data_IF_829329921172
#
_entry.id   IF_829329921172
#
_cell.length_a   1.000
_cell.length_b   1.000
_cell.length_c   1.000
_cell.angle_alpha   90.00
_cell.angle_beta   90.00
_cell.angle_gamma   90.00
#
_symmetry.space_group_name_H-M   'P 1'
#
loop_
_entity.id
_entity.type
_entity.pdbx_description
1 polymer ?
#
# COMPACT_ATOMS: atom_id res chain seq x y z
N UNK A 1 4.45 -22.07 -26.68
CA UNK A 1 3.34 -22.48 -26.79
C UNK A 1 2.47 -20.83 -26.86
N UNK A 2 1.51 -21.30 -27.67
CA UNK A 2 0.06 -20.11 -28.40
C UNK A 2 -1.25 -20.03 -27.45
N UNK A 3 -1.30 -18.89 -27.45
CA UNK A 3 -2.88 -18.54 -26.62
C UNK A 3 -4.09 -20.01 -26.64
N UNK A 4 -4.06 -20.49 -27.95
CA UNK A 4 -5.04 -21.62 -27.83
C UNK A 4 -4.20 -22.69 -27.18
N UNK A 5 -3.32 -23.40 -27.23
CA UNK A 5 -3.07 -24.45 -26.32
C UNK A 5 -2.92 -24.34 -24.63
N UNK A 6 -2.41 -23.34 -24.23
CA UNK A 6 -2.66 -23.03 -22.69
C UNK A 6 -4.49 -23.05 -22.73
N UNK A 7 -5.24 -22.32 -23.87
CA UNK A 7 -6.36 -22.55 -22.95
C UNK A 7 -7.16 -23.75 -23.53
N UNK A 8 -6.70 -24.79 -24.15
CA UNK A 8 -7.12 -26.35 -24.18
C UNK A 8 -6.08 -27.04 -23.25
N UNK A 9 -5.13 -26.81 -22.80
CA UNK A 9 -4.36 -27.10 -21.56
C UNK A 9 -5.15 -27.27 -20.44
N UNK A 10 -6.38 -25.75 -20.08
CA UNK A 10 -6.85 -25.36 -18.93
C UNK A 10 -7.70 -26.16 -19.12
N UNK A 11 -8.98 -26.31 -20.33
CA UNK A 11 -9.99 -26.99 -20.38
C UNK A 11 -9.97 -28.48 -19.77
N UNK A 12 -8.64 -29.40 -20.30
CA UNK A 12 -8.11 -30.51 -20.38
C UNK A 12 -8.44 -30.52 -18.94
N UNK A 13 -7.41 -29.61 -18.33
CA UNK A 13 -7.20 -30.13 -16.18
C UNK A 13 -8.48 -29.69 -15.68
N UNK A 14 -9.60 -28.70 -16.24
CA UNK A 14 -10.97 -28.50 -15.65
C UNK A 14 -11.84 -29.61 -15.96
N UNK A 15 -11.17 -30.33 -16.96
CA UNK A 15 -12.43 -31.75 -17.54
C UNK A 15 -11.73 -32.71 -16.14
N UNK A 16 -10.50 -33.06 -15.94
CA UNK A 16 -9.95 -34.23 -15.07
C UNK A 16 -10.41 -34.03 -13.67
N UNK A 17 -10.28 -32.65 -13.28
CA UNK A 17 -11.28 -32.26 -12.20
C UNK A 17 -10.53 -31.27 -11.41
N UNK A 18 -9.15 -30.79 -11.38
CA UNK A 18 -8.60 -29.88 -11.00
C UNK A 18 -9.35 -28.64 -10.67
N UNK A 19 -8.99 -27.72 -9.50
CA UNK A 19 -9.32 -26.60 -9.84
C UNK A 19 -8.96 -25.91 -10.26
N UNK A 20 -9.36 -24.70 -10.31
CA UNK A 20 -8.46 -23.72 -11.01
C UNK A 20 -7.38 -23.00 -10.22
N UNK A 21 -7.03 -22.97 -9.23
CA UNK A 21 -6.04 -22.96 -7.96
C UNK A 21 -4.64 -23.64 -8.60
N UNK A 22 -4.99 -24.81 -9.04
CA UNK A 22 -4.35 -25.94 -9.07
C UNK A 22 -3.66 -25.83 -10.63
N UNK A 23 -4.79 -25.86 -11.39
CA UNK A 23 -3.92 -25.16 -12.54
C UNK A 23 -2.97 -24.09 -13.01
N UNK A 24 -3.97 -22.90 -12.10
CA UNK A 24 -2.72 -21.70 -11.91
C UNK A 24 -1.14 -21.37 -11.49
N UNK A 25 -1.05 -22.79 -10.61
CA UNK A 25 -0.19 -22.89 -9.60
C UNK A 25 0.79 -23.45 -10.90
N UNK A 26 0.48 -24.70 -11.60
CA UNK A 26 1.13 -25.04 -12.80
C UNK A 26 1.71 -24.81 -13.63
N UNK A 27 0.92 -23.74 -14.24
CA UNK A 27 1.32 -23.09 -15.24
C UNK A 27 2.27 -21.86 -14.53
N UNK A 28 1.89 -21.44 -13.53
CA UNK A 28 3.49 -20.50 -12.93
C UNK A 28 4.39 -21.17 -12.59
N UNK A 29 4.54 -22.35 -12.35
CA UNK A 29 6.06 -23.29 -12.33
C UNK A 29 6.75 -23.64 -13.67
N UNK A 30 5.69 -23.69 -14.77
CA UNK A 30 5.73 -23.28 -15.74
C UNK A 30 6.66 -22.43 -16.22
N UNK A 31 6.96 -21.31 -15.73
CA UNK A 31 7.09 -19.92 -15.99
C UNK A 31 6.24 -19.12 -17.03
N UNK A 32 4.93 -19.26 -17.13
CA UNK A 32 3.72 -18.69 -17.76
C UNK A 32 3.99 -16.96 -17.04
N UNK A 33 3.05 -16.33 -17.56
CA UNK A 33 2.95 -14.73 -17.02
C UNK A 33 1.34 -15.35 -16.19
N UNK A 34 1.14 -14.71 -14.74
CA UNK A 34 -0.28 -15.04 -14.53
C UNK A 34 -1.43 -13.92 -15.33
N UNK A 35 -1.00 -12.73 -15.71
CA UNK A 35 -1.67 -12.45 -16.50
C UNK A 35 -2.65 -13.10 -17.70
N UNK A 36 -1.49 -14.11 -18.45
CA UNK A 36 -2.22 -14.90 -19.95
C UNK A 36 -3.00 -16.21 -19.20
N UNK A 37 -2.53 -16.48 -17.91
CA UNK A 37 -3.04 -17.62 -17.35
C UNK A 37 -4.37 -17.55 -16.95
N UNK A 38 -4.80 -16.20 -16.36
CA UNK A 38 -6.18 -15.16 -15.82
C UNK A 38 -6.91 -15.02 -17.19
N UNK A 39 -6.48 -14.63 -17.89
CA UNK A 39 -7.20 -14.50 -19.29
C UNK A 39 -7.79 -16.14 -19.46
N UNK A 40 -6.57 -17.23 -19.70
CA UNK A 40 -6.80 -18.10 -20.18
C UNK A 40 -8.19 -18.98 -19.62
N UNK A 41 -8.26 -19.11 -18.44
CA UNK A 41 -9.29 -19.47 -16.87
C UNK A 41 -10.46 -18.94 -16.99
N UNK A 42 -10.37 -17.66 -17.46
CA UNK A 42 -12.12 -17.14 -17.40
C UNK A 42 -12.81 -17.04 -18.88
N UNK A 43 -11.82 -17.63 -20.14
CA UNK A 43 -12.39 -18.21 -20.89
C UNK A 43 -12.84 -19.95 -21.56
N UNK A 44 -12.06 -20.32 -20.31
CA UNK A 44 -12.11 -21.82 -20.53
C UNK A 44 -13.61 -22.02 -19.24
N UNK A 45 -13.65 -21.01 -18.41
CA UNK A 45 -14.71 -21.48 -17.18
C UNK A 45 -16.18 -21.38 -18.15
N UNK A 46 -16.87 -22.18 -17.70
CA UNK A 46 -18.25 -22.04 -18.39
C UNK A 46 -19.00 -20.62 -17.95
N UNK A 47 -19.12 -19.50 -18.81
CA UNK A 47 -19.72 -18.41 -18.57
C UNK A 47 -21.19 -18.77 -17.52
N UNK A 48 -20.80 -18.63 -16.02
CA UNK A 48 -22.26 -19.18 -15.00
C UNK A 48 -23.88 -19.06 -15.93
N UNK A 49 -23.70 -20.00 -16.02
CA UNK A 49 -25.72 -19.92 -16.58
C UNK A 49 -26.29 -19.93 -15.31
N UNK A 50 -26.05 -18.91 -15.14
CA UNK A 50 -27.25 -17.99 -13.76
C UNK A 50 -27.99 -19.46 -13.97
N UNK A 51 -28.42 -20.04 -12.55
CA UNK A 51 -29.02 -21.09 -12.25
C UNK A 51 -30.90 -20.85 -12.97
N UNK A 52 -31.07 -21.11 -13.50
CA UNK A 52 -32.85 -21.11 -13.80
C UNK A 52 -33.37 -21.81 -12.99
N UNK A 53 -33.55 -21.20 -11.99
CA UNK A 53 -35.19 -21.67 -10.63
C UNK A 53 -35.73 -22.09 -10.68
N UNK A 54 -35.93 -23.74 -11.25
CA UNK A 54 -37.04 -24.01 -11.32
C UNK A 54 -38.04 -23.33 -10.73
N UNK A 55 -39.32 -22.87 -11.31
CA UNK A 55 -40.18 -22.47 -10.34
C UNK A 55 -41.19 -23.23 -10.85
N UNK A 56 -41.35 -24.32 -9.85
CA UNK A 56 -42.65 -25.58 -9.56
C UNK A 56 -43.28 -24.59 -9.34
N UNK A 57 -44.89 -24.43 -10.06
CA UNK A 57 -45.90 -23.84 -10.25
C UNK A 57 -47.17 -24.45 -9.12
N UNK A 58 -46.21 -25.23 -8.32
CA UNK A 58 -47.65 -25.78 -6.95
C UNK A 58 -47.39 -25.16 -5.97
N UNK A 59 -47.58 -23.81 -5.75
CA UNK A 59 -47.39 -23.29 -3.96
C UNK A 59 -48.08 -21.80 -4.11
N UNK A 60 -49.24 -21.50 -5.19
CA UNK A 60 -49.97 -20.46 -5.68
C UNK A 60 -51.43 -20.79 -4.56
N UNK A 61 -51.01 -20.85 -3.71
CA UNK A 61 -52.64 -20.79 -2.71
C UNK A 61 -52.76 -21.01 -1.39
N UNK A 62 -51.03 -20.37 -1.22
CA UNK A 62 -51.33 -19.85 0.91
C UNK A 62 -50.50 -19.26 0.73
N UNK A 63 -49.93 -17.97 0.65
CA UNK A 63 -49.02 -17.19 0.85
C UNK A 63 -49.33 -15.55 0.64
N UNK A 64 -50.42 -15.02 0.58
CA UNK A 64 -50.95 -13.59 0.22
C UNK A 64 -51.02 -13.38 1.14
N UNK A 65 -50.79 -13.14 2.95
CA UNK A 65 -50.70 -12.30 3.25
C UNK A 65 -49.68 -12.07 4.40
N UNK A 66 -48.28 -12.81 4.79
CA UNK A 66 -47.02 -12.77 5.43
C UNK A 66 -46.00 -12.11 4.40
N UNK A 67 -46.41 -11.71 3.30
CA UNK A 67 -45.42 -11.29 2.24
C UNK A 67 -45.24 -9.82 2.53
N UNK A 68 -46.27 -9.00 2.93
CA UNK A 68 -45.84 -7.44 3.44
C UNK A 68 -45.58 -7.15 4.25
N UNK A 69 -45.20 -8.08 5.08
CA UNK A 69 -44.32 -8.27 6.54
C UNK A 69 -42.94 -7.91 6.46
N UNK A 70 -42.72 -8.86 5.29
CA UNK A 70 -41.13 -9.53 5.03
C UNK A 70 -41.03 -8.19 3.89
N UNK A 71 -41.52 -7.91 3.52
CA UNK A 71 -40.66 -6.20 2.56
C UNK A 71 -40.66 -5.17 3.13
N UNK A 72 -41.69 -5.05 3.85
CA UNK A 72 -41.07 -3.55 4.59
C UNK A 72 -40.15 -3.77 5.91
N UNK A 73 -39.36 -5.09 6.06
CA UNK A 73 -38.13 -5.37 6.72
C UNK A 73 -36.79 -5.01 6.07
N UNK A 74 -36.92 -5.11 4.57
CA UNK A 74 -36.07 -5.79 3.97
C UNK A 74 -35.82 -3.44 3.62
N UNK A 75 -37.11 -2.74 3.29
CA UNK A 75 -36.96 -1.52 2.87
C UNK A 75 -36.73 -0.64 4.16
N UNK A 76 -36.96 -1.39 4.91
CA UNK A 76 -36.65 -0.18 6.55
C UNK A 76 -35.06 -0.86 7.01
N UNK A 77 -34.45 -2.11 6.72
CA UNK A 77 -33.08 -2.37 6.85
C UNK A 77 -32.41 -1.69 5.72
N UNK A 78 -32.59 -1.43 4.44
CA UNK A 78 -31.65 -0.62 3.58
C UNK A 78 -32.08 1.01 4.08
N UNK A 79 -32.79 1.53 4.27
CA UNK A 79 -33.24 2.83 4.80
C UNK A 79 -31.92 3.27 5.78
N UNK A 80 -32.06 2.06 7.18
CA UNK A 80 -31.35 1.80 8.16
C UNK A 80 -29.54 2.32 7.96
N UNK A 81 -29.08 1.54 6.95
CA UNK A 81 -27.93 1.40 6.20
C UNK A 81 -27.06 2.59 5.48
N UNK A 82 -28.28 2.93 5.02
CA UNK A 82 -27.76 4.12 4.22
C UNK A 82 -27.58 5.24 5.08
N UNK A 83 -28.45 5.27 6.37
CA UNK A 83 -28.08 6.12 7.47
C UNK A 83 -26.94 5.99 8.06
N UNK A 84 -26.77 4.73 8.35
CA UNK A 84 -25.38 4.29 8.49
C UNK A 84 -24.16 5.17 8.09
N UNK A 85 -23.92 4.71 6.72
CA UNK A 85 -23.53 4.86 5.54
C UNK A 85 -22.65 6.86 5.33
N UNK A 86 -24.16 7.45 5.77
CA UNK A 86 -24.57 8.63 5.44
C UNK A 86 -23.33 9.18 6.92
N UNK A 87 -24.27 8.92 8.15
CA UNK A 87 -23.37 9.36 9.35
C UNK A 87 -22.07 8.80 9.50
N UNK A 88 -21.36 7.56 8.82
CA UNK A 88 -20.09 7.53 9.08
C UNK A 88 -19.57 8.61 8.14
N UNK A 89 -20.01 8.79 6.67
CA UNK A 89 -19.34 10.17 5.64
C UNK A 89 -19.86 11.21 6.30
N UNK A 90 -20.54 11.91 7.15
CA UNK A 90 -20.53 13.19 7.75
C UNK A 90 -19.73 13.53 9.06
N UNK A 91 -19.33 12.03 9.76
CA UNK A 91 -18.37 12.26 10.90
C UNK A 91 -17.40 12.67 10.65
N UNK A 92 -16.75 12.98 9.26
CA UNK A 92 -15.62 13.76 8.91
C UNK A 92 -14.49 13.18 9.43
N UNK A 93 -14.38 12.02 9.59
CA UNK A 93 -13.70 10.75 10.08
C UNK A 93 -12.32 10.64 8.52
N UNK A 94 -12.83 11.12 7.35
CA UNK A 94 -12.37 10.86 6.42
C UNK A 94 -12.19 12.80 5.79
N UNK A 95 -11.40 13.76 6.54
CA UNK A 95 -10.28 14.49 6.10
C UNK A 95 -9.83 14.16 5.51
N UNK A 96 -9.56 13.94 4.72
CA UNK A 96 -8.28 13.51 4.33
C UNK A 96 -7.24 14.61 4.61
N UNK A 97 -6.19 13.30 5.43
CA UNK A 97 -5.21 14.62 5.86
C UNK A 97 -4.83 15.23 5.45
N UNK A 98 -4.29 17.08 4.86
CA UNK A 98 -4.09 17.71 4.49
C UNK A 98 -2.36 17.70 4.40
N UNK A 99 -1.52 17.34 3.25
CA UNK A 99 -0.42 17.40 3.28
C UNK A 99 0.01 18.76 3.46
N UNK A 100 0.63 19.06 4.72
CA UNK A 100 1.53 20.04 4.98
C UNK A 100 2.86 20.17 4.25
N UNK A 101 2.99 21.17 3.17
CA UNK A 101 4.35 21.67 2.46
C UNK A 101 4.85 22.79 3.21
N UNK A 102 5.63 21.89 4.08
CA UNK A 102 6.89 22.87 5.10
C UNK A 102 8.10 23.40 4.04
N UNK A 103 8.85 22.82 3.01
CA UNK A 103 9.27 23.46 1.70
C UNK A 103 10.70 23.57 2.23
N UNK A 104 11.21 24.85 2.59
CA UNK A 104 12.42 24.42 3.46
C UNK A 104 12.92 24.80 4.87
N UNK A 105 11.40 24.96 5.74
CA UNK A 105 10.93 25.65 6.87
C UNK A 105 11.71 24.16 7.71
N UNK A 106 12.81 24.15 8.64
CA UNK A 106 13.36 23.44 9.24
C UNK A 106 12.22 22.70 11.09
N UNK A 107 11.75 24.02 11.42
CA UNK A 107 11.34 24.22 12.36
C UNK A 107 9.97 23.65 11.66
N UNK A 108 8.77 23.73 11.26
CA UNK A 108 7.39 22.92 10.44
C UNK A 108 7.89 21.69 10.02
N UNK A 109 8.88 21.10 9.29
CA UNK A 109 9.33 19.68 9.28
C UNK A 109 9.38 18.99 10.49
N UNK A 110 10.22 19.52 11.55
CA UNK A 110 10.74 19.11 12.56
C UNK A 110 9.45 18.84 13.22
N UNK A 111 8.65 19.60 13.55
CA UNK A 111 7.29 19.63 14.22
C UNK A 111 6.12 18.80 14.05
N UNK A 112 6.14 18.28 12.31
CA UNK A 112 5.72 17.59 11.43
C UNK A 112 6.47 16.21 12.01
N UNK A 113 7.30 16.19 11.99
CA UNK A 113 8.01 14.51 12.27
C UNK A 113 7.62 14.49 13.63
N UNK A 114 7.45 15.31 15.15
CA UNK A 114 7.57 14.94 16.52
C UNK A 114 6.23 14.71 16.54
N UNK A 115 5.22 15.37 15.85
CA UNK A 115 3.43 14.77 15.62
C UNK A 115 3.57 13.95 14.82
N UNK A 116 3.87 13.10 14.24
CA UNK A 116 3.61 12.18 12.89
C UNK A 116 2.46 13.00 11.98
N UNK A 117 2.65 14.00 12.18
CA UNK A 117 1.45 14.86 11.12
C UNK A 117 2.69 14.53 9.24
N UNK A 118 1.40 14.52 8.40
CA UNK A 118 1.71 14.18 7.27
C UNK A 118 2.12 15.58 6.54
N UNK A 119 3.49 15.73 6.11
CA UNK A 119 4.25 16.74 5.71
C UNK A 119 4.99 16.43 4.79
N UNK A 120 5.87 17.40 3.72
CA UNK A 120 6.82 17.39 3.30
C UNK A 120 7.78 18.36 3.15
N UNK A 121 9.31 18.27 3.18
CA UNK A 121 9.97 19.40 3.26
C UNK A 121 11.53 19.43 2.73
N UNK A 122 12.02 19.93 2.45
CA UNK A 122 13.99 20.04 2.20
C UNK A 122 14.33 20.07 3.65
N UNK A 123 14.96 18.93 3.83
CA UNK A 123 16.03 18.70 4.98
C UNK A 123 17.21 19.54 5.12
N UNK A 124 17.86 19.45 3.72
CA UNK A 124 19.10 20.03 3.38
C UNK A 124 19.01 20.43 2.00
N UNK A 125 19.67 22.68 2.14
CA UNK A 125 20.13 22.93 0.94
C UNK A 125 21.42 23.44 0.82
N UNK A 126 22.39 22.48 0.44
CA UNK A 126 23.94 23.11 0.77
C UNK A 126 24.21 24.50 -0.04
N UNK A 127 25.16 25.13 0.83
CA UNK A 127 25.39 26.80 0.43
C UNK A 127 26.78 26.24 -0.80
N UNK A 128 26.37 27.14 -1.48
CA UNK A 128 27.52 27.06 -2.76
C UNK A 128 27.33 25.70 -3.81
N UNK A 129 28.84 25.02 -4.25
CA UNK A 129 28.68 24.11 -5.43
C UNK A 129 28.46 22.71 -4.75
N UNK A 130 27.97 22.34 -3.61
CA UNK A 130 27.77 21.27 -2.80
C UNK A 130 26.32 21.35 -2.45
N UNK A 131 25.62 21.22 -3.49
CA UNK A 131 23.72 21.32 -3.12
C UNK A 131 23.38 19.71 -2.98
N UNK A 132 23.65 19.29 -1.72
CA UNK A 132 23.19 18.45 -1.39
C UNK A 132 21.51 18.88 -0.94
N UNK A 133 20.82 18.07 -1.66
CA UNK A 133 19.33 18.42 -2.01
C UNK A 133 18.60 16.95 -1.10
N UNK A 134 18.02 17.08 -0.51
CA UNK A 134 17.32 15.81 0.48
C UNK A 134 16.05 16.41 0.58
N UNK A 135 14.98 15.62 0.62
CA UNK A 135 13.35 15.86 0.37
C UNK A 135 13.53 14.71 1.27
N UNK A 136 12.68 14.99 2.51
CA UNK A 136 11.53 14.13 3.46
C UNK A 136 10.02 14.62 3.16
N UNK A 137 9.46 13.38 3.18
CA UNK A 137 8.22 13.06 3.62
C UNK A 137 7.88 12.30 4.72
N UNK A 138 6.77 12.79 5.63
CA UNK A 138 5.62 12.26 6.45
C UNK A 138 5.15 11.22 6.56
N UNK A 139 4.33 10.37 6.33
CA UNK A 139 3.71 9.58 5.63
C UNK A 139 2.43 9.87 6.15
N UNK A 140 3.10 9.92 8.10
CA UNK A 140 1.77 9.95 9.27
C UNK A 140 2.09 8.40 10.10
N UNK A 141 1.04 8.56 11.13
CA UNK A 141 1.47 6.67 11.91
C UNK A 141 0.79 5.91 11.09
N UNK A 142 1.58 5.14 11.63
CA UNK A 142 1.00 3.58 11.60
C UNK A 142 0.99 2.89 12.84
N UNK A 143 0.59 2.76 13.94
CA UNK A 143 0.21 2.42 14.99
C UNK A 143 1.23 3.41 15.77
N UNK A 144 2.28 2.74 16.60
CA UNK A 144 3.01 4.03 17.60
C UNK A 144 4.13 4.23 16.76
N UNK A 145 3.89 3.82 15.33
CA UNK A 145 5.85 4.27 14.70
C UNK A 145 4.86 5.26 13.41
N UNK A 146 5.93 6.66 13.23
CA UNK A 146 5.89 7.20 12.12
C UNK A 146 6.46 7.02 10.41
N UNK A 147 5.80 6.95 9.87
CA UNK A 147 6.19 6.65 8.53
C UNK A 147 7.05 7.15 8.06
N UNK A 148 8.04 7.47 7.74
CA UNK A 148 8.88 8.43 7.09
C UNK A 148 9.45 7.90 5.38
N UNK A 149 9.42 8.39 4.56
CA UNK A 149 10.32 8.55 3.33
C UNK A 149 11.38 9.69 3.33
N UNK A 150 12.76 9.06 3.00
CA UNK A 150 13.79 10.24 2.74
C UNK A 150 14.44 9.97 1.49
N UNK A 151 14.66 10.77 0.75
CA UNK A 151 15.05 10.69 -0.71
C UNK A 151 16.37 11.96 -0.85
N UNK A 152 17.65 11.52 -1.04
CA UNK A 152 18.71 12.40 -1.50
C UNK A 152 18.93 12.51 -2.96
N UNK A 153 18.54 13.44 -3.83
CA UNK A 153 18.51 13.85 -4.97
C UNK A 153 19.58 13.90 -5.20
N UNK A 154 20.71 14.64 -4.83
CA UNK A 154 22.52 14.61 -5.19
C UNK A 154 22.80 15.33 -3.84
N UNK A 155 24.00 14.79 -3.54
CA UNK A 155 24.97 15.47 -2.62
C UNK A 155 26.36 15.88 -3.03
N UNK A 156 26.07 15.31 -4.26
CA UNK A 156 27.86 15.58 -4.62
C UNK A 156 28.41 13.93 -4.39
N UNK A 157 29.90 14.36 -4.41
CA UNK A 157 30.97 13.24 -4.16
C UNK A 157 31.37 13.32 -2.49
N UNK A 158 30.86 12.42 -1.87
CA UNK A 158 31.29 12.38 -0.09
C UNK A 158 32.41 11.44 -0.27
N UNK A 159 33.73 11.53 0.17
CA UNK A 159 34.35 10.47 0.30
C UNK A 159 35.25 9.98 -0.74
N UNK A 160 34.68 10.47 -1.97
CA UNK A 160 34.70 9.58 -3.12
C UNK A 160 33.63 9.22 -3.88
N UNK A 161 32.30 8.84 -2.82
CA UNK A 161 31.30 8.28 -3.27
C UNK A 161 30.52 9.23 -3.70
N UNK A 162 29.60 8.96 -5.30
CA UNK A 162 28.58 9.75 -5.61
C UNK A 162 27.24 9.84 -4.80
N UNK A 163 26.29 10.27 -4.47
CA UNK A 163 25.30 10.06 -3.71
C UNK A 163 24.34 10.82 -4.55
N UNK A 164 23.46 9.97 -4.91
CA UNK A 164 22.89 10.38 -6.32
C UNK A 164 21.56 9.42 -6.23
N UNK A 165 20.00 10.58 -5.97
CA UNK A 165 18.82 8.85 -6.23
C UNK A 165 19.02 8.35 -4.82
N UNK A 166 19.50 7.77 -4.06
CA UNK A 166 19.33 6.90 -2.88
C UNK A 166 18.08 7.32 -2.09
N UNK A 167 17.49 6.41 -1.45
CA UNK A 167 16.46 6.83 -0.97
C UNK A 167 16.29 5.64 0.34
N UNK A 168 15.58 5.71 1.74
CA UNK A 168 14.98 4.99 2.54
C UNK A 168 13.34 5.54 2.89
N UNK A 169 12.93 4.57 3.03
CA UNK A 169 11.60 4.33 3.96
C UNK A 169 11.77 3.91 4.96
N UNK A 170 11.47 4.58 6.45
CA UNK A 170 11.20 4.36 7.62
C UNK A 170 9.92 4.31 8.28
N UNK A 171 9.81 3.25 9.65
CA UNK A 171 9.13 2.75 10.16
C UNK A 171 9.23 3.17 11.98
N UNK A 172 9.90 4.68 12.31
CA UNK A 172 10.83 5.02 13.25
C UNK A 172 9.69 4.60 14.30
N UNK A 173 9.71 3.95 15.89
CA UNK A 173 9.14 4.45 16.90
C UNK A 173 8.92 6.02 17.39
N UNK A 174 7.63 6.56 18.04
CA UNK A 174 7.12 8.02 17.98
C UNK A 174 8.22 8.22 19.81
N UNK A 175 8.55 7.49 19.81
CA UNK A 175 9.31 7.23 21.53
C UNK A 175 10.75 7.83 21.11
N UNK A 176 11.19 7.22 20.08
CA UNK A 176 12.88 7.03 19.43
C UNK A 176 12.57 8.69 18.97
N UNK A 177 11.31 9.12 18.20
CA UNK A 177 11.85 10.54 17.43
C UNK A 177 11.48 11.80 18.61
N UNK A 178 10.89 11.51 19.28
CA UNK A 178 10.90 12.48 20.53
C UNK A 178 12.11 12.47 21.42
N UNK A 179 13.16 11.89 21.32
CA UNK A 179 14.46 11.71 21.74
C UNK A 179 15.40 12.07 21.00
N UNK A 180 15.81 11.57 19.84
CA UNK A 180 16.14 12.09 18.49
C UNK A 180 16.12 13.68 17.99
N UNK A 181 14.63 13.96 18.00
CA UNK A 181 14.17 15.18 17.33
C UNK A 181 14.29 15.33 15.84
N UNK A 182 14.94 14.81 14.94
CA UNK A 182 15.13 14.76 13.98
C UNK A 182 16.00 13.35 12.71
N UNK A 183 15.68 13.41 12.25
CA UNK A 183 16.57 12.09 11.24
C UNK A 183 17.56 13.15 10.51
N UNK A 184 19.21 12.36 11.59
CA UNK A 184 20.14 12.93 10.73
C UNK A 184 21.06 11.97 10.73
N UNK A 185 22.32 12.06 10.17
CA UNK A 185 23.62 10.94 9.72
C UNK A 185 23.99 11.27 11.35
N UNK A 186 24.11 11.61 12.01
CA UNK A 186 24.39 11.77 13.48
C UNK A 186 23.75 10.27 14.16
N UNK A 187 22.24 10.79 13.80
CA UNK A 187 21.50 9.45 14.60
C UNK A 187 21.07 8.36 13.70
N UNK A 188 22.03 7.86 12.57
CA UNK A 188 21.54 6.69 11.77
C UNK A 188 21.97 5.66 12.75
N UNK A 189 22.65 5.52 13.47
CA UNK A 189 22.86 4.12 14.24
C UNK A 189 21.48 3.80 15.24
N UNK A 190 20.77 4.84 15.42
CA UNK A 190 19.89 4.36 16.48
C UNK A 190 18.37 3.99 15.64
N UNK A 191 18.22 4.84 14.44
CA UNK A 191 17.10 4.64 13.41
C UNK A 191 17.56 3.54 11.98
N UNK A 192 18.49 2.85 11.75
CA UNK A 192 18.80 2.47 10.74
C UNK A 192 17.71 0.65 10.82
N UNK A 193 17.90 0.32 12.17
CA UNK A 193 17.03 -0.73 12.24
C UNK A 193 15.64 -0.67 11.98
N UNK A 194 15.24 0.36 11.42
CA UNK A 194 14.00 1.10 11.34
C UNK A 194 13.03 1.46 10.24
N UNK A 195 14.71 1.26 9.34
CA UNK A 195 14.71 1.80 7.72
C UNK A 195 14.98 0.96 6.77
N UNK A 196 14.62 1.08 5.69
CA UNK A 196 14.50 -0.11 4.71
C UNK A 196 15.59 0.80 3.35
N UNK A 197 15.93 0.81 2.40
CA UNK A 197 16.43 1.51 1.15
C UNK A 197 18.16 1.41 0.89
N UNK A 198 18.32 1.33 -0.11
CA UNK A 198 19.64 2.34 -0.81
C UNK A 198 20.27 3.42 0.15
N UNK A 199 19.29 4.13 0.72
CA UNK A 199 20.43 5.57 1.69
C UNK A 199 20.61 5.28 2.95
N UNK A 200 20.29 3.88 3.39
CA UNK A 200 20.70 2.97 5.23
C UNK A 200 22.36 2.57 4.77
N UNK A 201 22.39 1.37 3.59
CA UNK A 201 23.54 1.10 3.07
C UNK A 201 24.52 2.05 2.67
N UNK A 202 23.94 2.97 2.34
CA UNK A 202 24.99 4.04 2.39
C UNK A 202 25.31 4.69 3.23
N UNK A 203 24.80 5.30 4.62
CA UNK A 203 24.70 5.49 5.60
C UNK A 203 25.98 4.81 6.65
N UNK A 204 26.03 3.42 6.26
CA UNK A 204 26.77 2.29 6.70
C UNK A 204 28.26 2.79 6.25
N UNK A 205 28.02 2.28 5.23
CA UNK A 205 29.71 2.94 4.17
C UNK A 205 30.42 3.71 4.96
N UNK A 206 29.67 4.92 5.09
CA UNK A 206 30.05 6.41 5.49
C UNK A 206 30.23 6.43 6.64
N UNK A 207 29.63 5.60 7.97
CA UNK A 207 30.05 5.59 8.97
C UNK A 207 30.85 4.56 9.54
N UNK A 208 31.55 3.40 8.54
CA UNK A 208 32.43 2.46 8.48
C UNK A 208 33.84 2.99 7.96
N UNK A 209 33.83 4.24 7.07
CA UNK A 209 34.86 4.98 6.22
C UNK A 209 35.23 5.82 7.41
N UNK A 210 34.29 6.17 8.33
CA UNK A 210 34.64 7.69 9.14
C UNK A 210 35.91 7.21 10.24
N UNK A 211 34.99 5.88 11.01
CA UNK A 211 35.41 5.50 11.91
C UNK A 211 36.54 4.85 11.86
N UNK A 212 37.68 5.46 12.20
CA UNK A 212 38.94 4.63 12.23
C UNK A 212 38.94 3.60 13.79
N UNK A 213 39.52 2.50 13.00
CA UNK A 213 39.85 1.31 14.13
C UNK A 213 40.45 1.78 15.10
#
# INVERSE_FOLDING_TARGET
MTEKEIINYVKEQLAAGHSPDEVRKALDETGWKSIEVEAAISKALPKKVRPQTAETNEDVKKAKTNRIVFISGIVLGVILLIVLVTLVAKSGVWKGVELQECGSDEACLKSALMSCSPATGLTSKGAGDSMAVSYTEVKGMKGDKCKVFVRIEDAGSVLGITVKGRSMDCEIPTSLLKETGTISVSNVDKIKDYCEGTLVEFAEQVVNTVQPQ
#
